data_IF_964980733630
#
_entry.id   IF_964980733630
#
_cell.length_a   1.000
_cell.length_b   1.000
_cell.length_c   1.000
_cell.angle_alpha   90.00
_cell.angle_beta   90.00
_cell.angle_gamma   90.00
#
_symmetry.space_group_name_H-M   'P 1'
#
loop_
_entity.id
_entity.type
_entity.pdbx_description
1 polymer ?
#
# COMPACT_ATOMS: atom_id res chain seq x y z
N UNK A 1 8.86 57.98 -17.25
CA UNK A 1 7.84 59.16 -16.20
C UNK A 1 6.39 58.81 -17.04
N UNK A 2 5.56 58.69 -16.05
CA UNK A 2 4.82 58.65 -14.56
C UNK A 2 3.56 59.32 -15.17
N UNK A 3 2.62 58.44 -15.21
CA UNK A 3 1.51 58.90 -14.48
C UNK A 3 0.87 57.46 -13.71
N UNK A 4 0.50 58.11 -12.40
CA UNK A 4 -0.40 58.23 -11.48
C UNK A 4 -1.52 57.53 -11.52
N UNK A 5 -2.18 56.89 -10.87
CA UNK A 5 -2.52 57.28 -9.36
C UNK A 5 -3.46 56.76 -8.97
N UNK A 6 -3.61 55.71 -7.62
CA UNK A 6 -4.44 56.28 -6.83
C UNK A 6 -6.27 55.40 -6.94
N UNK A 7 -6.98 55.07 -6.04
CA UNK A 7 -8.43 54.28 -5.65
C UNK A 7 -8.55 53.03 -6.27
N UNK A 8 -8.44 52.46 -5.26
CA UNK A 8 -9.89 52.01 -4.35
C UNK A 8 -9.71 50.87 -3.39
N UNK A 9 -9.97 51.67 -1.99
CA UNK A 9 -11.04 51.20 -1.01
C UNK A 9 -11.28 49.46 -1.44
N UNK A 10 -11.73 48.53 -0.18
CA UNK A 10 -12.25 47.73 0.34
C UNK A 10 -11.82 46.64 -0.96
N UNK A 11 -11.06 45.12 -0.40
CA UNK A 11 -12.94 44.76 0.46
C UNK A 11 -11.93 43.60 1.14
N UNK A 12 -12.23 43.84 2.47
CA UNK A 12 -11.79 42.94 3.22
C UNK A 12 -12.53 41.80 3.24
N UNK A 13 -12.05 40.67 2.88
CA UNK A 13 -12.40 39.45 2.63
C UNK A 13 -12.28 38.49 3.71
N UNK A 14 -12.97 39.10 5.10
CA UNK A 14 -13.40 38.62 6.26
C UNK A 14 -14.02 37.11 5.11
N UNK A 15 -12.86 35.64 5.10
CA UNK A 15 -13.03 34.76 4.94
C UNK A 15 -14.00 33.80 5.97
N UNK A 16 -15.08 34.58 6.35
CA UNK A 16 -15.73 33.84 7.45
C UNK A 16 -15.93 32.72 7.04
N UNK A 17 -14.97 31.70 7.63
CA UNK A 17 -15.56 30.17 7.56
C UNK A 17 -16.65 29.38 8.53
N UNK A 18 -17.52 29.54 8.19
CA UNK A 18 -18.76 29.17 8.47
C UNK A 18 -18.96 27.84 8.08
N UNK A 19 -17.84 27.21 9.50
CA UNK A 19 -18.66 25.83 9.89
C UNK A 19 -20.28 25.21 9.70
N UNK A 20 -20.57 24.65 7.86
CA UNK A 20 -22.00 24.27 7.92
C UNK A 20 -21.51 23.00 7.63
N UNK A 21 -21.77 22.21 8.92
CA UNK A 21 -21.77 20.68 8.90
C UNK A 21 -23.29 20.67 8.52
N UNK A 22 -23.33 20.43 7.47
CA UNK A 22 -24.39 19.85 6.58
C UNK A 22 -24.59 18.34 6.79
N UNK A 23 -24.92 17.62 7.59
CA UNK A 23 -25.29 16.38 7.88
C UNK A 23 -26.53 15.89 6.82
N UNK A 24 -25.89 14.74 5.81
CA UNK A 24 -26.68 14.53 4.49
C UNK A 24 -26.70 13.25 4.92
N UNK A 25 -28.18 12.44 5.66
CA UNK A 25 -27.96 11.07 5.47
C UNK A 25 -29.21 10.97 4.73
N UNK A 26 -28.21 10.23 3.95
CA UNK A 26 -28.58 9.72 2.17
C UNK A 26 -28.84 7.85 2.75
N UNK A 27 -30.00 7.72 2.19
CA UNK A 27 -30.76 6.19 2.57
C UNK A 27 -29.77 5.58 1.63
N UNK A 28 -28.84 4.86 2.10
CA UNK A 28 -28.41 3.22 1.64
C UNK A 28 -29.14 2.61 0.91
N UNK A 29 -29.51 2.70 -0.15
CA UNK A 29 -30.42 1.40 -1.22
C UNK A 29 -29.51 0.30 -1.16
N UNK A 30 -29.68 -0.55 -0.34
CA UNK A 30 -28.98 -2.25 -0.32
C UNK A 30 -29.32 -2.48 -2.15
N UNK A 31 -28.86 -2.17 -2.96
CA UNK A 31 -28.39 -3.78 -4.02
C UNK A 31 -27.69 -4.87 -4.15
N UNK A 32 -28.28 -5.30 -3.26
CA UNK A 32 -27.46 -6.67 -3.29
C UNK A 32 -27.82 -7.24 -4.66
N UNK A 33 -26.59 -6.80 -5.54
CA UNK A 33 -26.55 -7.56 -6.61
C UNK A 33 -25.53 -9.10 -6.53
N UNK A 34 -26.17 -9.89 -5.94
CA UNK A 34 -25.21 -10.99 -5.87
C UNK A 34 -25.08 -11.51 -6.98
N UNK A 35 -23.81 -11.59 -7.88
CA UNK A 35 -23.82 -11.54 -9.15
C UNK A 35 -22.75 -12.62 -8.54
N UNK A 36 -23.13 -14.11 -8.41
CA UNK A 36 -21.99 -15.40 -8.27
C UNK A 36 -20.96 -15.03 -9.32
N UNK A 37 -20.36 -14.64 -9.68
CA UNK A 37 -18.97 -16.05 -10.38
C UNK A 37 -19.23 -16.65 -9.97
N UNK A 38 -18.57 -18.04 -11.45
CA UNK A 38 -18.95 -18.99 -11.37
C UNK A 38 -17.84 -19.36 -10.01
N UNK A 39 -18.14 -20.52 -9.10
CA UNK A 39 -17.22 -21.33 -8.50
C UNK A 39 -16.21 -21.79 -9.37
N UNK A 40 -15.48 -21.44 -9.74
CA UNK A 40 -14.04 -22.21 -9.62
C UNK A 40 -13.87 -22.18 -8.48
N UNK A 41 -14.34 -23.60 -8.45
CA UNK A 41 -12.79 -23.99 -7.23
C UNK A 41 -11.93 -23.91 -7.28
N UNK A 42 -11.46 -23.13 -5.94
CA UNK A 42 -10.42 -23.00 -5.71
C UNK A 42 -9.38 -24.20 -6.32
N UNK A 43 -8.37 -23.77 -6.79
CA UNK A 43 -7.56 -24.38 -7.09
C UNK A 43 -6.86 -24.62 -5.89
N UNK A 44 -7.08 -24.79 -4.88
CA UNK A 44 -6.35 -24.88 -3.69
C UNK A 44 -4.53 -25.13 -4.32
N UNK A 45 -4.26 -24.32 -5.28
CA UNK A 45 -2.68 -23.94 -5.15
C UNK A 45 -2.18 -23.99 -3.87
N UNK A 46 -1.67 -24.87 -3.51
CA UNK A 46 -1.12 -25.66 -2.01
C UNK A 46 0.45 -24.46 -2.09
N UNK A 47 -0.03 -23.20 -1.57
CA UNK A 47 0.65 -22.29 -1.22
C UNK A 47 1.64 -22.85 -0.01
N UNK A 48 2.91 -22.52 0.19
CA UNK A 48 3.80 -22.49 1.48
C UNK A 48 2.46 -22.73 2.74
N UNK A 49 2.83 -23.79 3.23
CA UNK A 49 1.80 -24.42 4.21
C UNK A 49 2.43 -24.46 5.34
N UNK A 50 2.73 -22.89 5.88
CA UNK A 50 3.71 -23.08 7.02
C UNK A 50 2.50 -22.96 7.77
N UNK A 51 1.37 -22.53 7.74
CA UNK A 51 0.57 -21.87 8.27
C UNK A 51 -0.83 -23.19 8.84
N UNK A 52 -0.53 -24.23 8.07
CA UNK A 52 -1.00 -25.21 7.72
C UNK A 52 -2.49 -24.97 6.80
N UNK A 53 -3.73 -25.46 6.81
CA UNK A 53 -5.12 -24.52 5.97
C UNK A 53 -5.45 -23.16 6.42
N UNK A 54 -4.93 -22.29 7.43
CA UNK A 54 -5.11 -21.16 7.62
C UNK A 54 -4.72 -20.08 6.43
N UNK A 55 -5.64 -19.24 5.71
CA UNK A 55 -5.21 -18.46 5.28
C UNK A 55 -4.68 -16.79 5.91
N UNK A 56 -3.78 -16.27 6.07
CA UNK A 56 -3.21 -14.93 6.48
C UNK A 56 -4.26 -14.23 5.69
N UNK A 57 -4.64 -13.43 6.85
CA UNK A 57 -5.30 -12.53 6.61
C UNK A 57 -4.47 -10.88 5.68
N UNK A 58 -3.50 -10.71 6.74
CA UNK A 58 -2.30 -9.83 6.21
C UNK A 58 -1.25 -10.31 5.15
N UNK A 59 -0.75 -11.64 4.45
CA UNK A 59 -0.17 -11.93 3.53
C UNK A 59 -1.77 -11.71 2.36
N UNK A 60 -3.13 -11.72 2.11
CA UNK A 60 -4.02 -11.36 1.58
C UNK A 60 -4.00 -10.08 1.40
N UNK A 61 -4.12 -9.48 2.38
CA UNK A 61 -3.85 -7.72 1.83
C UNK A 61 -2.81 -7.47 1.67
N UNK A 62 -1.53 -7.54 1.47
CA UNK A 62 -0.49 -7.12 0.81
C UNK A 62 -0.21 -7.62 -0.08
N UNK A 63 -0.50 -9.38 -0.78
CA UNK A 63 -0.89 -9.09 -2.20
C UNK A 63 -2.27 -8.49 -2.67
N UNK A 64 -3.02 -7.98 -2.56
CA UNK A 64 -4.08 -7.22 -2.81
C UNK A 64 -3.09 -5.37 -3.13
N UNK A 65 -2.24 -5.32 -2.02
CA UNK A 65 -1.87 -3.57 -2.69
C UNK A 65 -0.93 -3.56 -3.34
N UNK A 66 -0.34 -4.67 -3.21
CA UNK A 66 1.68 -4.67 -4.48
C UNK A 66 0.79 -5.64 -5.23
N UNK A 67 1.19 -5.04 -6.68
CA UNK A 67 0.94 -6.04 -8.11
C UNK A 67 2.07 -6.83 -8.83
N UNK A 68 3.41 -7.00 -7.72
CA UNK A 68 5.10 -7.30 -7.77
C UNK A 68 5.01 -8.79 -7.00
N UNK A 69 3.63 -9.06 -6.39
CA UNK A 69 3.48 -10.29 -5.56
C UNK A 69 2.16 -10.71 -5.11
N UNK A 70 2.64 -12.17 -5.69
CA UNK A 70 0.76 -12.37 -5.27
C UNK A 70 0.75 -13.27 -3.96
N UNK A 71 -0.13 -13.68 -3.78
CA UNK A 71 -0.19 -13.90 -2.22
C UNK A 71 0.77 -15.62 -1.73
N UNK A 72 1.12 -15.88 -3.01
CA UNK A 72 2.11 -17.28 -2.89
C UNK A 72 3.06 -16.76 -3.03
N UNK A 73 3.23 -15.82 -2.96
CA UNK A 73 4.79 -15.60 -3.07
C UNK A 73 4.82 -14.67 -1.73
N UNK A 74 4.12 -13.92 -1.25
CA UNK A 74 4.68 -13.06 0.21
C UNK A 74 4.37 -14.53 1.22
N UNK A 75 3.05 -15.29 1.17
CA UNK A 75 3.64 -16.71 2.11
C UNK A 75 4.51 -17.43 1.44
N UNK A 76 5.22 -17.54 0.56
CA UNK A 76 6.65 -18.14 0.04
C UNK A 76 7.66 -17.38 1.10
N UNK A 77 7.88 -15.94 1.19
CA UNK A 77 8.81 -15.39 1.58
C UNK A 77 8.54 -15.12 3.67
N UNK A 78 6.95 -15.37 3.74
CA UNK A 78 6.90 -15.27 4.88
C UNK A 78 7.16 -16.77 6.05
N UNK A 79 6.74 -17.87 4.87
CA UNK A 79 7.40 -19.33 5.48
C UNK A 79 9.21 -19.43 5.73
N UNK A 80 9.70 -18.49 4.80
CA UNK A 80 11.59 -18.37 4.69
C UNK A 80 11.88 -18.09 5.55
N UNK A 81 10.68 -17.30 6.31
CA UNK A 81 11.39 -16.53 7.75
C UNK A 81 11.34 -15.08 7.62
N UNK A 82 10.87 -14.54 6.57
CA UNK A 82 10.79 -13.39 6.73
C UNK A 82 9.73 -12.81 7.38
N UNK A 83 9.74 -11.86 8.27
CA UNK A 83 8.39 -10.91 8.31
C UNK A 83 7.49 -10.15 7.68
N UNK A 84 6.37 -10.11 8.23
CA UNK A 84 5.10 -9.21 7.14
C UNK A 84 5.77 -7.69 6.82
N UNK A 85 6.51 -7.25 7.95
CA UNK A 85 6.75 -6.19 8.08
C UNK A 85 8.04 -5.58 7.25
N UNK A 86 9.26 -6.82 7.11
CA UNK A 86 9.95 -6.73 5.97
C UNK A 86 9.98 -7.06 4.84
N UNK A 87 8.49 -8.49 4.93
CA UNK A 87 8.45 -8.14 3.67
C UNK A 87 7.85 -6.79 2.95
N UNK A 88 6.53 -6.20 3.45
CA UNK A 88 6.30 -4.92 3.30
C UNK A 88 7.27 -3.60 2.79
N UNK A 89 8.61 -3.80 3.73
CA UNK A 89 9.63 -2.44 3.67
C UNK A 89 10.23 -3.04 2.24
N UNK A 90 10.72 -4.45 2.00
CA UNK A 90 11.26 -4.70 0.67
C UNK A 90 10.22 -3.98 -0.75
N UNK A 91 8.86 -4.75 -0.05
CA UNK A 91 7.91 -4.00 -1.67
C UNK A 91 8.21 -3.21 -1.76
N UNK A 92 7.93 -1.67 -0.67
CA UNK A 92 8.13 -0.55 -0.77
C UNK A 92 9.91 -0.01 -1.57
N UNK A 93 10.63 -0.41 -0.94
CA UNK A 93 11.99 -0.18 -1.76
C UNK A 93 11.83 -0.97 -2.82
N UNK A 94 11.33 -1.61 -3.87
CA UNK A 94 11.47 -2.15 -4.70
C UNK A 94 10.56 -1.25 -5.52
N UNK A 95 9.53 -0.43 -4.93
CA UNK A 95 8.99 0.97 -6.08
C UNK A 95 9.56 1.71 -6.29
N UNK A 96 10.88 1.95 -5.38
CA UNK A 96 11.69 3.82 -5.23
C UNK A 96 13.23 2.90 -5.97
N UNK A 97 13.43 1.50 -6.01
CA UNK A 97 14.55 0.92 -6.27
C UNK A 97 14.60 0.23 -7.60
N UNK A 98 15.88 -0.49 -8.38
CA UNK A 98 15.61 -1.38 -9.30
C UNK A 98 15.84 -3.04 -8.54
N UNK A 99 15.86 -3.22 -7.33
CA UNK A 99 15.94 -4.04 -6.58
C UNK A 99 15.18 -4.92 -6.40
N UNK A 100 14.71 -6.06 -6.28
CA UNK A 100 13.20 -7.01 -6.21
C UNK A 100 13.31 -7.49 -5.01
N UNK A 101 12.15 -7.18 -4.33
CA UNK A 101 11.89 -7.59 -2.56
C UNK A 101 12.62 -9.13 -2.75
N UNK A 102 12.44 -9.95 -3.64
CA UNK A 102 13.01 -11.37 -3.28
C UNK A 102 14.35 -11.18 -3.07
N UNK A 103 15.10 -10.57 -3.96
CA UNK A 103 16.38 -10.22 -3.65
C UNK A 103 16.75 -9.28 -2.34
N UNK A 104 16.47 -8.07 -1.88
CA UNK A 104 16.15 -7.81 -0.67
C UNK A 104 15.63 -8.55 0.57
N UNK A 105 15.11 -9.71 0.39
CA UNK A 105 14.42 -10.36 1.36
C UNK A 105 15.82 -11.27 1.49
N UNK A 106 16.33 -11.95 0.46
CA UNK A 106 17.45 -12.63 0.56
C UNK A 106 18.65 -12.10 1.20
N UNK A 107 18.84 -10.91 1.18
CA UNK A 107 19.96 -10.18 1.29
C UNK A 107 19.71 -10.30 3.24
N UNK A 108 18.20 -9.96 3.40
CA UNK A 108 17.91 -9.63 5.36
C UNK A 108 18.30 -11.38 5.47
N UNK A 109 17.91 -12.21 4.92
CA UNK A 109 18.66 -13.68 5.32
C UNK A 109 19.98 -14.53 5.68
N UNK A 110 20.57 -13.17 4.65
CA UNK A 110 22.15 -13.62 4.96
C UNK A 110 22.40 -12.49 5.71
N UNK A 111 21.88 -11.70 6.65
CA UNK A 111 22.40 -11.70 7.69
C UNK A 111 22.72 -9.69 7.81
N UNK A 112 22.10 -9.51 6.60
CA UNK A 112 22.50 -7.86 6.29
C UNK A 112 21.33 -6.71 6.87
N UNK A 113 21.56 -5.56 7.27
CA UNK A 113 20.68 -4.76 8.39
C UNK A 113 19.65 -4.11 6.63
N UNK A 114 18.70 -3.82 6.72
CA UNK A 114 17.90 -2.56 6.31
C UNK A 114 18.39 -1.15 5.86
N UNK A 115 19.60 -0.85 6.42
CA UNK A 115 20.45 -0.05 6.44
C UNK A 115 21.39 -0.20 5.63
N UNK A 116 22.29 -1.31 5.40
CA UNK A 116 23.33 -1.90 4.59
C UNK A 116 22.42 -2.27 3.39
N UNK A 117 21.19 -2.88 3.20
CA UNK A 117 20.73 -2.65 1.75
C UNK A 117 20.32 -1.71 1.41
N UNK A 118 19.83 -0.67 2.22
CA UNK A 118 19.09 0.75 1.37
C UNK A 118 20.67 1.26 0.74
N UNK A 119 21.71 1.01 1.48
CA UNK A 119 23.39 1.46 0.68
C UNK A 119 23.44 0.82 -0.51
N UNK A 120 23.56 -1.05 -0.42
CA UNK A 120 23.43 -1.41 -1.61
C UNK A 120 22.68 -0.98 -2.56
N UNK A 121 21.45 -0.77 -2.61
CA UNK A 121 20.42 -0.37 -3.56
C UNK A 121 20.21 0.66 -3.92
N UNK A 122 21.44 1.83 -3.19
CA UNK A 122 21.23 3.17 -3.75
C UNK A 122 20.27 4.49 -2.98
N UNK A 123 19.24 3.78 -1.87
CA UNK A 123 18.01 4.32 -1.58
C UNK A 123 18.76 5.02 -0.85
N UNK A 124 20.06 5.27 -0.12
CA UNK A 124 20.71 6.22 0.96
C UNK A 124 22.06 6.50 0.46
N UNK A 125 22.59 7.77 0.96
CA UNK A 125 23.97 7.82 0.65
C UNK A 125 24.91 7.91 2.20
#
# INVERSE_FOLDING_TARGET
MKARGLITVFIIFVFTLTAACSGQATPVATVLKVTTPPTSMPVETAGPSCLGNIVSPIGKAIANEYESADYDQVMTWFCNGADFDDILVALETELQTETSADEMLQMLADGFSWEDIWLITGLTD
#
